data_IF_244531544851
#
_entry.id   IF_244531544851
#
_cell.length_a   1.000
_cell.length_b   1.000
_cell.length_c   1.000
_cell.angle_alpha   90.00
_cell.angle_beta   90.00
_cell.angle_gamma   90.00
#
_symmetry.space_group_name_H-M   'P 1'
#
loop_
_entity.id
_entity.type
_entity.pdbx_description
1 polymer ?
#
# COMPACT_ATOMS: atom_id res chain seq x y z
N UNK A 1 -2.19 -54.44 22.73
CA UNK A 1 -3.32 -53.44 24.02
C UNK A 1 -2.81 -53.86 24.99
N UNK A 2 -2.08 -52.35 25.94
CA UNK A 2 -1.63 -52.38 27.33
C UNK A 2 -0.79 -51.41 27.60
N UNK A 3 -1.35 -50.41 28.24
CA UNK A 3 -0.95 -49.00 28.91
C UNK A 3 -1.82 -48.59 29.63
N UNK A 4 -1.62 -48.22 30.65
CA UNK A 4 -1.90 -47.83 32.16
C UNK A 4 -2.32 -46.27 32.09
N UNK A 5 -3.36 -45.87 32.24
CA UNK A 5 -3.63 -44.66 32.91
C UNK A 5 -3.10 -44.15 34.37
N UNK A 6 -2.36 -42.74 34.11
CA UNK A 6 -2.27 -42.36 35.36
C UNK A 6 -2.82 -41.12 34.79
N UNK A 7 -3.36 -39.91 36.42
CA UNK A 7 -3.93 -39.05 35.97
C UNK A 7 -3.50 -38.23 37.51
N UNK A 8 -4.00 -36.64 37.57
CA UNK A 8 -3.60 -36.07 38.92
C UNK A 8 -2.52 -35.98 39.22
N UNK A 9 -2.18 -34.51 40.19
CA UNK A 9 -2.73 -33.89 40.84
C UNK A 9 -1.44 -32.73 40.97
N UNK A 10 -1.45 -31.35 41.36
CA UNK A 10 -2.88 -30.15 41.21
C UNK A 10 -1.40 -29.50 39.62
N UNK A 11 -2.54 -28.09 40.24
CA UNK A 11 -2.98 -27.02 40.29
C UNK A 11 -2.01 -26.04 41.33
N UNK A 12 -1.88 -24.81 40.77
CA UNK A 12 -1.48 -23.84 41.56
C UNK A 12 -1.87 -22.25 40.46
N UNK A 13 -2.60 -21.78 40.31
CA UNK A 13 -3.01 -20.59 39.74
C UNK A 13 -2.54 -19.17 40.86
N UNK A 14 -2.00 -17.98 40.25
CA UNK A 14 -1.96 -16.76 40.56
C UNK A 14 -2.02 -15.90 38.99
N UNK A 15 -3.03 -15.39 38.98
CA UNK A 15 -3.98 -14.26 38.25
C UNK A 15 -2.73 -12.86 38.65
N UNK A 16 -1.96 -12.16 37.93
CA UNK A 16 -1.65 -11.12 37.58
C UNK A 16 -2.50 -10.19 36.80
N UNK A 17 -3.27 -9.64 37.66
CA UNK A 17 -4.77 -8.41 37.18
C UNK A 17 -4.17 -7.10 37.10
N UNK A 18 -3.63 -6.53 36.16
CA UNK A 18 -3.20 -5.26 35.71
C UNK A 18 -4.27 -4.46 35.89
N UNK A 19 -4.19 -3.24 36.99
CA UNK A 19 -5.31 -2.44 36.99
C UNK A 19 -4.48 -1.38 35.97
N UNK A 20 -4.62 -1.32 34.47
CA UNK A 20 -4.55 -0.25 33.65
C UNK A 20 -5.64 0.72 33.88
N UNK A 21 -5.95 2.38 34.43
CA UNK A 21 -6.37 2.99 34.12
C UNK A 21 -6.66 3.62 33.18
N UNK A 22 -7.40 3.35 32.43
CA UNK A 22 -7.47 3.67 30.61
C UNK A 22 -9.16 4.65 30.79
N UNK A 23 -9.35 5.87 31.13
CA UNK A 23 -10.37 7.03 30.81
C UNK A 23 -10.40 7.00 29.48
N UNK A 24 -10.69 6.88 28.25
CA UNK A 24 -11.20 7.99 27.07
C UNK A 24 -11.99 9.14 27.41
N UNK A 25 -11.79 9.75 26.97
CA UNK A 25 -12.68 10.99 26.96
C UNK A 25 -12.85 11.23 25.47
N UNK A 26 -13.93 10.51 25.04
CA UNK A 26 -14.68 10.91 23.86
C UNK A 26 -15.61 11.74 23.76
N UNK A 27 -15.21 12.77 23.10
CA UNK A 27 -16.19 14.21 22.94
C UNK A 27 -17.43 14.53 22.44
N UNK A 28 -18.30 13.77 22.63
CA UNK A 28 -19.22 13.97 22.15
C UNK A 28 -19.95 15.06 21.93
N UNK A 29 -20.28 16.08 20.77
CA UNK A 29 -20.98 17.16 20.43
C UNK A 29 -21.87 17.04 19.32
N UNK A 30 -23.24 16.63 19.93
CA UNK A 30 -24.39 16.39 19.15
C UNK A 30 -25.11 17.66 19.08
N UNK A 31 -25.91 18.27 17.96
CA UNK A 31 -27.12 19.06 17.89
C UNK A 31 -26.80 20.36 18.68
N UNK A 32 -26.44 21.53 17.22
CA UNK A 32 -27.34 22.51 17.13
C UNK A 32 -28.16 22.35 15.48
N UNK A 33 -29.62 23.00 15.99
CA UNK A 33 -30.43 22.30 14.71
C UNK A 33 -30.69 24.14 14.27
N UNK A 34 -31.26 24.11 13.40
CA UNK A 34 -32.58 25.31 12.58
C UNK A 34 -32.77 24.62 11.36
N UNK A 35 -33.67 24.32 10.92
CA UNK A 35 -34.86 24.24 10.61
C UNK A 35 -35.24 25.08 9.15
N UNK A 36 -35.52 24.45 8.21
CA UNK A 36 -36.53 25.41 7.76
C UNK A 36 -36.86 25.39 5.89
N UNK A 37 -37.89 24.57 5.56
CA UNK A 37 -38.81 24.52 4.29
C UNK A 37 -37.66 24.31 3.23
N UNK A 38 -38.45 23.81 2.25
CA UNK A 38 -39.41 23.58 0.86
C UNK A 38 -38.45 24.68 0.06
N UNK A 39 -37.98 24.29 -1.28
CA UNK A 39 -39.17 24.62 -2.47
C UNK A 39 -37.76 23.82 -3.77
N UNK A 40 -38.64 23.56 -4.92
CA UNK A 40 -38.19 22.84 -6.30
C UNK A 40 -38.26 24.25 -7.10
N UNK A 41 -36.97 24.20 -8.00
CA UNK A 41 -37.76 24.94 -9.64
C UNK A 41 -36.44 24.92 -10.30
N UNK A 42 -36.42 24.32 -11.68
CA UNK A 42 -35.90 25.15 -12.66
C UNK A 42 -35.28 26.81 -12.94
N UNK A 43 -34.46 26.75 -13.55
CA UNK A 43 -34.07 26.95 -15.01
C UNK A 43 -32.41 27.57 -15.50
N UNK A 44 -32.23 27.42 -16.45
CA UNK A 44 -31.24 27.64 -17.76
C UNK A 44 -30.56 28.77 -17.56
N UNK A 45 -29.32 29.48 -18.05
CA UNK A 45 -28.76 30.07 -19.15
C UNK A 45 -27.52 30.69 -19.15
N UNK A 46 -26.56 30.22 -19.82
CA UNK A 46 -25.65 31.17 -20.20
C UNK A 46 -24.42 31.12 -21.04
N UNK A 47 -24.54 32.05 -22.45
CA UNK A 47 -23.67 31.28 -23.63
C UNK A 47 -22.06 31.85 -23.14
N UNK A 48 -20.98 31.34 -23.96
CA UNK A 48 -20.45 31.16 -24.76
C UNK A 48 -19.38 32.70 -24.85
N UNK A 49 -17.82 33.17 -25.27
CA UNK A 49 -17.35 32.54 -26.57
C UNK A 49 -15.30 32.62 -25.94
N UNK A 50 -15.22 31.91 -27.15
CA UNK A 50 -13.31 32.59 -27.29
C UNK A 50 -12.48 32.36 -26.10
N UNK A 51 -11.03 32.06 -26.25
CA UNK A 51 -10.64 31.67 -27.89
C UNK A 51 -8.93 31.09 -27.70
N UNK A 52 -8.98 30.51 -29.25
CA UNK A 52 -7.26 30.53 -28.91
C UNK A 52 -6.45 29.16 -29.06
N UNK A 53 -6.50 28.21 -30.18
CA UNK A 53 -5.73 27.23 -30.18
C UNK A 53 -4.48 27.60 -29.99
N UNK A 54 -3.53 26.58 -29.52
CA UNK A 54 -1.83 26.39 -29.69
C UNK A 54 -1.53 24.89 -29.71
N UNK A 55 -1.60 24.13 -30.93
CA UNK A 55 -0.60 22.96 -30.95
C UNK A 55 0.33 23.17 -30.77
N UNK A 56 1.55 22.05 -30.90
CA UNK A 56 2.84 21.77 -30.32
C UNK A 56 3.44 22.61 -29.04
N UNK A 57 3.95 21.61 -28.02
CA UNK A 57 5.14 20.44 -28.73
C UNK A 57 5.71 19.35 -27.69
N UNK A 58 6.23 18.35 -28.30
CA UNK A 58 6.56 17.05 -27.06
C UNK A 58 7.33 17.47 -26.04
N UNK A 59 7.02 17.49 -24.64
CA UNK A 59 7.76 17.57 -23.93
C UNK A 59 8.59 16.12 -23.51
N UNK A 60 9.85 16.24 -24.06
CA UNK A 60 10.60 15.73 -23.95
C UNK A 60 11.59 15.83 -22.43
N UNK A 61 11.45 15.61 -21.12
CA UNK A 61 11.83 16.21 -19.75
C UNK A 61 12.73 15.81 -20.06
N UNK A 62 13.87 16.28 -20.35
CA UNK A 62 15.35 16.39 -20.19
C UNK A 62 15.74 17.20 -18.15
N UNK A 63 15.42 16.29 -17.60
CA UNK A 63 14.89 17.03 -15.89
C UNK A 63 16.74 17.08 -15.53
N UNK A 64 17.01 18.36 -16.06
CA UNK A 64 18.94 18.58 -15.98
C UNK A 64 18.52 18.62 -14.19
N UNK A 65 19.31 17.90 -13.86
CA UNK A 65 19.39 16.93 -12.30
C UNK A 65 21.09 17.86 -12.03
N UNK A 66 20.80 18.77 -11.31
CA UNK A 66 22.25 19.50 -10.67
C UNK A 66 23.09 18.93 -9.72
N UNK A 67 24.01 17.90 -10.23
CA UNK A 67 25.00 17.21 -9.58
C UNK A 67 24.65 15.73 -9.00
N UNK A 68 23.65 15.78 -8.98
CA UNK A 68 23.90 14.22 -8.09
C UNK A 68 23.54 13.45 -9.38
N UNK A 69 23.39 11.93 -9.28
CA UNK A 69 23.24 10.88 -10.11
C UNK A 69 21.71 10.40 -10.80
N UNK A 70 21.66 9.88 -11.11
CA UNK A 70 20.33 9.10 -11.41
C UNK A 70 19.86 7.89 -10.75
N UNK A 71 18.59 8.54 -10.27
CA UNK A 71 18.02 7.38 -9.07
C UNK A 71 16.58 6.78 -9.54
N UNK A 72 16.29 5.63 -9.02
CA UNK A 72 15.28 4.52 -9.25
C UNK A 72 14.68 4.16 -8.43
N UNK A 73 13.18 3.84 -7.93
CA UNK A 73 12.79 3.28 -7.13
C UNK A 73 11.86 2.08 -7.57
N UNK A 74 12.65 0.65 -7.23
CA UNK A 74 12.05 -0.15 -7.44
C UNK A 74 11.10 -0.96 -6.53
N UNK A 75 9.74 -1.10 -6.66
CA UNK A 75 8.57 -1.80 -5.73
C UNK A 75 8.14 -3.05 -5.74
N UNK A 76 8.06 -4.06 -5.18
CA UNK A 76 6.73 -4.13 -4.94
C UNK A 76 5.70 -4.10 -4.49
N UNK A 77 4.34 -4.02 -4.54
CA UNK A 77 3.10 -3.29 -3.29
C UNK A 77 1.76 -4.34 -3.58
N UNK A 78 1.59 -5.62 -3.24
CA UNK A 78 0.45 -6.23 -2.92
C UNK A 78 -1.24 -5.46 -2.84
N UNK A 79 -1.15 -4.79 -1.45
CA UNK A 79 -1.85 -3.99 -0.97
C UNK A 79 -2.38 -2.68 -1.02
N UNK A 80 -0.85 -1.62 -2.41
CA UNK A 80 -1.20 -0.78 -2.69
C UNK A 80 -0.44 0.20 -1.49
N UNK A 81 0.42 -0.02 -0.39
CA UNK A 81 0.58 0.68 1.05
C UNK A 81 2.14 0.73 0.21
N UNK A 82 3.13 0.11 -0.20
CA UNK A 82 4.57 -0.03 -0.46
C UNK A 82 4.73 1.06 -1.60
N UNK A 83 3.71 0.96 -2.92
CA UNK A 83 3.65 2.03 -4.07
C UNK A 83 3.16 3.05 -3.43
N UNK A 84 2.30 3.35 -2.42
CA UNK A 84 2.40 4.86 -1.37
C UNK A 84 3.45 5.20 -0.88
N UNK A 85 4.40 4.80 -0.88
CA UNK A 85 6.11 5.03 -0.29
C UNK A 85 6.59 5.71 -1.41
N UNK A 86 6.61 4.13 -2.46
CA UNK A 86 7.40 4.40 -3.52
C UNK A 86 7.32 5.59 -4.41
N UNK A 87 6.21 6.52 -4.53
CA UNK A 87 5.60 7.28 -5.33
C UNK A 87 5.70 8.81 -4.50
N UNK A 88 5.91 8.20 -3.36
CA UNK A 88 6.20 9.75 -2.26
C UNK A 88 7.79 10.17 -2.15
N UNK A 89 8.49 8.50 -2.55
CA UNK A 89 10.10 8.84 -3.09
C UNK A 89 10.56 9.22 -3.92
N UNK A 90 10.11 8.97 -5.25
CA UNK A 90 10.02 9.47 -6.51
C UNK A 90 9.89 10.70 -6.68
N UNK A 91 8.57 11.49 -6.18
CA UNK A 91 8.20 13.19 -6.34
C UNK A 91 9.26 13.86 -5.27
N UNK A 92 9.98 13.17 -4.28
CA UNK A 92 10.77 14.12 -3.40
C UNK A 92 12.14 14.11 -4.02
N UNK A 93 12.39 12.98 -5.06
CA UNK A 93 13.85 13.17 -5.36
C UNK A 93 14.06 12.92 -6.79
N UNK A 94 13.28 12.94 -7.96
CA UNK A 94 12.90 13.29 -8.99
C UNK A 94 13.13 11.85 -9.70
N UNK A 95 13.28 10.68 -8.54
CA UNK A 95 13.52 9.51 -9.33
C UNK A 95 12.40 8.46 -10.89
N UNK A 96 12.99 7.81 -11.61
CA UNK A 96 12.50 6.95 -11.77
C UNK A 96 11.23 5.72 -11.77
N UNK A 97 10.17 5.32 -11.86
CA UNK A 97 9.94 4.46 -10.79
C UNK A 97 9.67 2.91 -12.01
N UNK A 98 9.80 1.75 -11.00
CA UNK A 98 9.73 0.47 -11.47
C UNK A 98 9.07 -0.19 -10.52
N UNK A 99 7.70 -0.82 -10.78
CA UNK A 99 7.02 -1.51 -9.83
C UNK A 99 7.06 -3.27 -10.55
N UNK A 100 7.39 -4.02 -9.64
CA UNK A 100 7.84 -5.41 -10.01
C UNK A 100 6.13 -6.33 -9.73
N UNK A 101 5.35 -6.38 -11.15
CA UNK A 101 4.24 -6.87 -11.19
C UNK A 101 4.51 -8.31 -11.36
N UNK A 102 3.83 -9.32 -10.65
CA UNK A 102 4.12 -11.02 -10.69
C UNK A 102 2.95 -11.44 -11.43
N UNK A 103 3.17 -12.31 -13.03
CA UNK A 103 1.96 -12.58 -13.68
C UNK A 103 1.18 -13.11 -13.08
N UNK A 104 0.94 -13.63 -11.87
CA UNK A 104 -0.26 -13.83 -11.45
C UNK A 104 -0.02 -13.04 -10.37
N UNK A 105 -1.01 -11.89 -9.98
CA UNK A 105 -0.89 -11.40 -8.85
C UNK A 105 -1.86 -12.12 -7.23
N UNK A 106 -1.30 -11.26 -6.12
CA UNK A 106 -1.87 -11.87 -5.14
C UNK A 106 -3.02 -11.48 -4.66
N UNK A 107 -3.86 -12.97 -4.13
CA UNK A 107 -5.13 -12.26 -4.18
C UNK A 107 -5.56 -12.24 -2.67
N UNK A 108 -6.29 -11.93 -2.16
CA UNK A 108 -6.68 -11.65 -0.47
C UNK A 108 -6.70 -12.66 0.27
N UNK A 109 -6.77 -13.91 -0.49
CA UNK A 109 -6.28 -15.01 0.17
C UNK A 109 -5.27 -15.84 0.58
N UNK A 110 -3.83 -15.19 -1.38
CA UNK A 110 -2.97 -15.72 -1.19
C UNK A 110 -2.17 -14.86 0.54
N UNK A 111 -2.72 -13.76 0.43
CA UNK A 111 -1.94 -12.75 1.52
C UNK A 111 -2.16 -13.14 3.05
N UNK A 112 -3.01 -13.99 3.30
CA UNK A 112 -3.11 -14.75 4.97
C UNK A 112 -2.39 -15.11 5.20
N UNK A 113 -1.64 -14.62 6.20
CA UNK A 113 -0.61 -14.85 6.83
C UNK A 113 -1.41 -16.03 8.16
N UNK A 114 -2.44 -15.89 8.43
CA UNK A 114 -3.14 -16.97 9.33
C UNK A 114 -3.47 -18.18 9.01
N UNK A 115 -3.47 -18.41 7.70
CA UNK A 115 -4.04 -19.88 7.11
C UNK A 115 -2.56 -20.04 6.54
N UNK A 116 -1.89 -21.20 7.47
CA UNK A 116 -0.88 -21.79 7.14
C UNK A 116 -0.67 -22.58 5.83
N UNK A 117 -2.05 -22.82 4.92
CA UNK A 117 -1.84 -23.48 3.63
C UNK A 117 -1.53 -22.43 2.56
N UNK A 118 -1.63 -20.98 2.65
CA UNK A 118 -1.93 -19.49 2.15
C UNK A 118 -0.17 -19.89 1.33
N UNK A 119 -0.47 -18.70 -0.04
CA UNK A 119 0.51 -18.62 -0.89
C UNK A 119 1.48 -17.96 -0.04
N UNK A 120 1.33 -16.67 0.58
CA UNK A 120 2.46 -16.21 1.40
C UNK A 120 3.42 -17.19 2.68
N UNK A 121 2.39 -17.71 3.14
CA UNK A 121 2.80 -18.63 4.42
C UNK A 121 3.43 -19.79 3.43
N UNK A 122 3.08 -20.62 2.53
CA UNK A 122 4.27 -21.67 1.63
C UNK A 122 5.08 -21.31 1.10
N UNK A 123 5.26 -19.80 0.73
CA UNK A 123 6.36 -19.39 0.39
C UNK A 123 7.30 -18.71 1.23
N UNK A 124 6.83 -18.37 1.92
CA UNK A 124 7.50 -17.84 3.76
C UNK A 124 8.50 -19.12 3.55
N UNK A 125 7.85 -20.54 3.90
CA UNK A 125 8.85 -21.41 4.85
C UNK A 125 9.11 -21.98 3.88
N UNK A 126 8.85 -22.26 2.63
CA UNK A 126 9.53 -23.02 1.37
C UNK A 126 10.22 -21.97 0.54
N UNK A 127 11.38 -21.71 0.70
CA UNK A 127 12.63 -20.80 -0.04
C UNK A 127 12.21 -21.12 -1.67
N UNK A 128 12.12 -22.17 -1.95
CA UNK A 128 11.79 -23.02 -3.29
C UNK A 128 10.90 -22.55 -4.14
N UNK A 129 9.92 -22.32 -3.41
CA UNK A 129 8.31 -21.60 -3.84
C UNK A 129 8.16 -20.18 -4.30
N UNK A 130 9.87 -19.57 -4.19
CA UNK A 130 10.24 -18.40 -4.44
C UNK A 130 9.90 -17.49 -5.89
N UNK A 131 10.92 -18.54 -6.62
CA UNK A 131 10.29 -18.18 -8.33
C UNK A 131 9.19 -17.70 -8.60
N UNK A 132 9.34 -16.24 -8.46
CA UNK A 132 7.66 -15.89 -9.25
C UNK A 132 7.67 -14.93 -10.48
N UNK A 133 7.27 -15.63 -11.45
CA UNK A 133 6.86 -14.99 -12.97
C UNK A 133 6.74 -13.70 -12.60
N UNK A 134 7.34 -12.91 -13.35
CA UNK A 134 7.24 -11.46 -13.13
C UNK A 134 6.88 -10.30 -14.88
N UNK A 135 6.21 -9.79 -14.73
CA UNK A 135 5.45 -9.46 -16.49
C UNK A 135 6.89 -8.19 -16.92
N UNK A 136 7.58 -8.12 -16.05
CA UNK A 136 9.45 -7.74 -16.46
C UNK A 136 9.87 -8.10 -15.67
N UNK A 137 11.19 -8.19 -15.91
CA UNK A 137 12.51 -8.11 -15.47
C UNK A 137 13.40 -7.18 -15.55
N UNK A 138 13.37 -6.61 -16.62
CA UNK A 138 14.38 -5.45 -17.48
C UNK A 138 13.78 -4.27 -17.19
N UNK A 139 14.46 -3.25 -16.63
CA UNK A 139 14.23 -1.61 -15.96
C UNK A 139 15.45 -0.95 -17.25
N UNK A 140 14.74 -0.38 -18.11
CA UNK A 140 15.52 0.43 -19.31
C UNK A 140 16.42 1.60 -19.10
N UNK A 141 17.44 1.49 -19.73
CA UNK A 141 19.06 2.24 -19.20
C UNK A 141 19.69 1.96 -17.41
N UNK A 142 19.55 0.74 -17.50
CA UNK A 142 19.92 -0.02 -16.11
C UNK A 142 21.20 1.19 -15.61
N UNK A 143 21.93 0.93 -16.75
CA UNK A 143 23.31 1.70 -16.61
C UNK A 143 23.45 2.53 -16.17
N UNK A 144 22.50 3.26 -16.45
CA UNK A 144 22.44 5.01 -15.82
C UNK A 144 22.21 5.18 -14.51
N UNK A 145 21.27 4.41 -14.21
CA UNK A 145 21.35 4.62 -12.32
C UNK A 145 22.61 4.66 -11.43
N UNK A 146 22.13 5.72 -10.94
CA UNK A 146 23.43 5.97 -9.66
C UNK A 146 23.18 5.14 -8.40
N UNK A 147 21.95 5.30 -8.18
CA UNK A 147 20.94 4.92 -6.75
C UNK A 147 20.10 4.22 -7.16
N UNK A 148 19.82 2.98 -6.45
CA UNK A 148 18.31 2.00 -6.93
C UNK A 148 18.14 1.92 -5.33
N UNK A 149 16.58 2.28 -5.33
CA UNK A 149 16.09 2.40 -3.44
C UNK A 149 15.46 0.63 -4.18
N UNK A 150 14.99 -0.09 -3.29
CA UNK A 150 14.26 -0.98 -3.35
C UNK A 150 13.32 -1.27 -2.29
N UNK A 151 11.86 -1.54 -2.21
CA UNK A 151 11.04 -1.63 -1.72
C UNK A 151 9.98 -3.11 -1.52
N UNK A 152 10.04 -3.53 -0.54
CA UNK A 152 8.80 -4.65 -0.76
C UNK A 152 7.84 -4.14 1.06
#
# INVERSE_FOLDING_TARGET
>A
MKTKKIAAVLLTCIMAIGLMAGCGASNTNQSASNNGSQSASTNQSGNEEADTNSENTTDTTENTSTGNGKTLVVYYSASGNTKDVAEKIAKITGADLFEIEPMEPYTDDDLDWTDDDSRVSREHDDESLRDVELVSTTVDNWDSYDTVYIGA
#
